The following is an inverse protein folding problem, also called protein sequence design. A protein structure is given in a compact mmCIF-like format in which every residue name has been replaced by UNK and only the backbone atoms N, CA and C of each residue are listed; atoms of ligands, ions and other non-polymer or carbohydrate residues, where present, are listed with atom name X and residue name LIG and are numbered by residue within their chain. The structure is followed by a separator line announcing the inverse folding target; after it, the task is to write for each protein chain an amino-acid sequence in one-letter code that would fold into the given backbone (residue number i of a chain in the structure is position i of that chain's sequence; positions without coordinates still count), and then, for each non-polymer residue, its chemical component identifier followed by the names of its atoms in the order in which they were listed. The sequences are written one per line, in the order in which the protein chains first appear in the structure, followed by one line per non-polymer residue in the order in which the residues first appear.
data_IF_864310000968
#
_entry.id   IF_864310000968
#
_cell.length_a   1.000
_cell.length_b   1.000
_cell.length_c   1.000
_cell.angle_alpha   90.00
_cell.angle_beta   90.00
_cell.angle_gamma   90.00
#
_symmetry.space_group_name_H-M   'P 1'
#
loop_
_entity.id
_entity.type
_entity.pdbx_description
1 polymer ?
#
# COMPACT_ATOMS: atom_id res chain seq x y z
N UNK A 1 48.64 54.46 28.08
CA UNK A 1 48.02 54.24 27.14
C UNK A 1 47.57 55.47 26.11
N UNK A 2 47.56 56.42 26.56
CA UNK A 2 47.54 57.97 25.32
C UNK A 2 48.59 57.66 24.05
N UNK A 3 49.78 57.33 24.12
CA UNK A 3 50.44 57.33 23.63
C UNK A 3 50.81 55.89 22.98
N UNK A 4 50.51 54.88 23.54
CA UNK A 4 50.10 53.44 22.74
C UNK A 4 48.99 54.00 21.90
N UNK A 5 47.88 54.18 21.82
CA UNK A 5 47.09 54.55 21.23
C UNK A 5 47.20 55.66 20.18
N UNK A 6 48.47 56.65 20.05
CA UNK A 6 48.65 57.40 19.09
C UNK A 6 49.33 56.40 18.39
N UNK A 7 50.60 55.75 19.02
CA UNK A 7 50.92 54.92 17.88
C UNK A 7 50.41 54.03 17.11
N UNK A 8 49.35 53.10 17.71
CA UNK A 8 48.77 52.52 17.21
C UNK A 8 47.99 52.80 16.22
N UNK A 9 47.22 54.32 15.92
CA UNK A 9 46.22 54.53 15.22
C UNK A 9 47.24 55.12 14.10
N UNK A 10 48.56 56.17 14.25
CA UNK A 10 49.92 56.14 13.22
C UNK A 10 50.13 54.90 12.14
N UNK A 11 50.54 54.06 13.16
CA UNK A 11 50.86 52.39 12.10
C UNK A 11 49.39 52.02 11.36
N UNK A 12 48.35 52.04 12.12
CA UNK A 12 46.79 51.67 11.08
C UNK A 12 46.90 52.97 10.16
N UNK A 13 47.10 54.30 10.15
CA UNK A 13 47.26 55.11 8.63
C UNK A 13 48.32 54.44 7.60
N UNK A 14 49.61 54.52 7.93
CA UNK A 14 50.53 54.29 7.12
C UNK A 14 50.32 52.77 6.74
N UNK A 15 49.70 51.52 7.05
CA UNK A 15 49.11 50.60 6.61
C UNK A 15 47.77 50.08 5.89
N UNK A 16 47.27 51.44 5.90
CA UNK A 16 45.55 51.60 5.67
C UNK A 16 45.23 50.92 4.66
N UNK A 17 46.29 51.16 3.30
CA UNK A 17 45.62 50.38 2.22
C UNK A 17 45.83 49.07 2.18
N UNK A 18 46.41 48.39 2.99
CA UNK A 18 47.18 46.78 2.76
C UNK A 18 46.40 46.25 3.98
N UNK A 19 45.38 46.81 5.20
CA UNK A 19 44.94 46.99 5.91
C UNK A 19 43.12 46.91 5.12
N UNK A 20 42.71 47.81 4.48
CA UNK A 20 41.75 47.57 3.60
C UNK A 20 41.55 46.43 2.70
N UNK A 21 42.91 46.37 1.81
CA UNK A 21 43.08 45.17 0.85
C UNK A 21 42.63 43.80 1.50
N UNK A 22 43.25 43.48 2.80
CA UNK A 22 43.10 42.24 3.43
C UNK A 22 41.91 42.24 4.19
N UNK A 23 40.69 43.41 4.26
CA UNK A 23 39.49 43.15 4.78
C UNK A 23 38.42 42.87 3.59
N UNK A 24 39.20 43.43 2.28
CA UNK A 24 38.56 43.31 1.60
C UNK A 24 38.12 41.86 0.76
N UNK A 25 39.34 40.93 0.52
CA UNK A 25 39.79 39.65 0.53
C UNK A 25 39.39 38.30 1.70
N UNK A 26 39.27 39.27 2.52
CA UNK A 26 38.68 38.29 3.72
C UNK A 26 37.40 38.90 3.80
N UNK A 27 36.36 39.50 3.35
CA UNK A 27 35.17 39.43 2.67
C UNK A 27 34.52 38.49 1.67
N UNK A 28 35.37 39.26 0.83
CA UNK A 28 34.55 38.18 -0.50
C UNK A 28 35.21 36.55 -0.15
N UNK A 29 36.10 35.79 0.61
CA UNK A 29 36.43 34.54 0.89
C UNK A 29 35.35 33.96 2.20
N UNK A 30 34.96 35.14 2.96
CA UNK A 30 33.73 34.80 3.55
C UNK A 30 32.48 34.50 3.11
N UNK A 31 32.48 35.21 2.02
CA UNK A 31 31.23 35.31 1.28
C UNK A 31 30.75 33.90 0.54
N UNK A 32 31.89 33.85 -0.02
CA UNK A 32 32.16 32.26 -0.60
C UNK A 32 32.14 31.22 -0.12
N UNK A 33 32.73 31.29 0.85
CA UNK A 33 32.59 30.00 1.91
C UNK A 33 31.31 29.69 2.24
N UNK A 34 30.13 31.24 2.24
CA UNK A 34 28.80 31.21 2.87
C UNK A 34 27.85 30.47 2.22
N UNK A 35 28.54 30.90 0.95
CA UNK A 35 27.73 30.65 -0.43
C UNK A 35 28.29 29.02 -0.80
N UNK A 36 29.02 28.02 -0.14
CA UNK A 36 29.29 26.57 -0.26
C UNK A 36 28.59 26.42 0.70
N UNK A 37 28.85 26.61 1.90
CA UNK A 37 28.22 25.87 3.19
C UNK A 37 26.36 25.85 2.95
N UNK A 38 25.98 27.34 2.52
CA UNK A 38 24.64 26.93 1.93
C UNK A 38 24.08 25.90 1.06
N UNK A 39 25.14 25.79 -0.16
CA UNK A 39 24.87 25.26 -1.15
C UNK A 39 24.80 23.40 -0.78
N UNK A 40 25.86 23.13 0.26
CA UNK A 40 25.78 21.91 1.03
C UNK A 40 24.63 21.63 1.74
N UNK A 41 24.41 22.36 2.81
CA UNK A 41 23.47 22.34 3.68
C UNK A 41 22.01 21.91 2.75
N UNK A 42 21.56 22.95 1.38
CA UNK A 42 20.40 22.69 0.77
C UNK A 42 20.43 21.11 0.12
N UNK A 43 21.70 20.84 -0.44
CA UNK A 43 22.25 19.24 -0.56
C UNK A 43 21.57 18.24 0.08
N UNK A 44 22.04 18.51 1.37
CA UNK A 44 21.63 17.34 2.32
C UNK A 44 20.84 17.41 2.59
N UNK A 45 19.65 18.70 3.18
CA UNK A 45 18.27 18.79 3.22
C UNK A 45 17.81 18.06 1.80
N UNK A 46 18.26 18.09 0.79
CA UNK A 46 16.80 17.48 -0.15
C UNK A 46 17.44 15.94 -0.21
N UNK A 47 18.64 15.29 -0.06
CA UNK A 47 18.85 14.12 0.22
C UNK A 47 18.09 13.69 1.68
N UNK A 48 17.94 14.29 2.21
CA UNK A 48 16.91 13.60 3.45
C UNK A 48 15.31 13.99 3.37
N UNK A 49 14.92 14.80 2.51
CA UNK A 49 13.82 14.45 2.17
C UNK A 49 13.39 13.52 1.01
N UNK A 50 14.59 13.17 -0.02
CA UNK A 50 14.21 11.81 -0.68
C UNK A 50 14.03 10.41 0.59
N UNK A 51 15.31 10.64 1.20
CA UNK A 51 15.19 9.22 2.46
C UNK A 51 13.93 9.45 3.14
N UNK A 52 12.97 10.37 3.84
CA UNK A 52 12.02 10.27 4.17
C UNK A 52 10.88 10.31 3.42
N UNK A 53 10.53 10.47 2.15
CA UNK A 53 9.84 10.28 0.75
C UNK A 53 10.34 8.64 0.85
N UNK A 54 11.42 7.90 0.68
CA UNK A 54 11.57 6.62 0.48
C UNK A 54 11.25 5.74 2.01
N UNK A 55 11.39 6.40 2.44
CA UNK A 55 10.78 5.42 4.09
C UNK A 55 9.43 5.70 4.39
N UNK A 56 8.71 6.51 3.64
CA UNK A 56 7.10 6.97 3.56
C UNK A 56 6.60 5.76 2.63
N UNK A 57 6.84 5.84 1.61
CA UNK A 57 6.69 4.59 0.82
C UNK A 57 7.00 3.25 0.95
N UNK A 58 8.04 2.70 1.54
CA UNK A 58 8.05 1.30 2.28
C UNK A 58 7.59 1.22 2.91
N UNK A 59 6.98 2.17 4.27
CA UNK A 59 5.90 1.77 5.22
C UNK A 59 4.81 1.49 4.82
N UNK A 60 4.16 2.21 3.33
CA UNK A 60 2.98 2.09 2.58
C UNK A 60 2.99 0.86 2.18
N UNK A 61 4.37 0.33 1.42
CA UNK A 61 4.30 -0.99 1.06
C UNK A 61 4.41 -2.22 1.74
N UNK A 62 4.69 -1.98 3.40
CA UNK A 62 5.12 -2.85 3.91
C UNK A 62 3.38 -3.43 4.72
N UNK A 63 2.91 -1.79 4.72
CA UNK A 63 1.19 -1.79 5.23
C UNK A 63 0.42 -2.86 4.03
N UNK A 64 0.53 -2.29 3.27
CA UNK A 64 -0.70 -3.26 1.57
C UNK A 64 -0.38 -4.24 1.97
N UNK A 65 0.99 -4.44 2.10
CA UNK A 65 1.36 -6.27 2.06
C UNK A 65 1.23 -7.04 3.05
N UNK A 66 0.75 -6.49 4.53
CA UNK A 66 -0.05 -6.87 5.92
C UNK A 66 -1.50 -7.37 5.59
N UNK A 67 -2.14 -6.16 4.47
CA UNK A 67 -3.71 -5.99 4.40
C UNK A 67 -3.83 -7.08 3.31
N UNK A 68 -2.51 -7.04 2.69
CA UNK A 68 -2.62 -8.55 1.37
C UNK A 68 -2.61 -9.76 1.82
N UNK A 69 -2.15 -10.07 3.04
CA UNK A 69 -1.83 -11.25 3.54
C UNK A 69 -2.92 -11.32 4.38
N UNK A 70 -3.33 -10.45 5.00
CA UNK A 70 -5.21 -10.30 5.67
C UNK A 70 -5.92 -10.92 4.76
N UNK A 71 -6.21 -10.36 3.51
CA UNK A 71 -6.82 -10.95 2.52
C UNK A 71 -6.76 -12.04 1.84
N UNK A 72 -5.39 -12.47 1.65
CA UNK A 72 -5.14 -13.81 1.55
C UNK A 72 -6.04 -15.11 2.40
N UNK A 73 -5.33 -14.75 4.01
CA UNK A 73 -6.06 -15.51 5.15
C UNK A 73 -7.62 -15.86 5.05
N UNK A 74 -8.02 -14.45 4.66
CA UNK A 74 -9.98 -15.13 4.55
C UNK A 74 -10.19 -15.93 3.14
N UNK A 75 -9.61 -15.03 2.38
CA UNK A 75 -9.76 -16.07 0.96
C UNK A 75 -9.69 -17.63 1.13
N UNK A 76 -8.62 -17.95 2.21
CA UNK A 76 -8.61 -19.56 2.73
C UNK A 76 -9.15 -19.78 3.33
N UNK A 77 -9.64 -19.27 4.57
CA UNK A 77 -10.36 -20.05 5.30
C UNK A 77 -12.14 -19.89 4.53
N UNK A 78 -12.61 -18.93 3.58
CA UNK A 78 -13.78 -18.41 3.14
C UNK A 78 -13.70 -20.35 1.71
N UNK A 79 -12.36 -20.28 1.25
CA UNK A 79 -12.37 -21.23 0.46
C UNK A 79 -12.80 -23.15 1.15
N UNK A 80 -11.95 -22.82 2.04
CA UNK A 80 -12.00 -24.50 3.25
C UNK A 80 -13.73 -24.30 3.44
N UNK A 81 -14.29 -23.06 3.58
CA UNK A 81 -15.57 -23.17 4.47
C UNK A 81 -16.57 -23.79 3.41
N UNK A 82 -16.19 -23.64 2.12
CA UNK A 82 -16.91 -23.87 0.77
C UNK A 82 -16.72 -25.62 0.56
N UNK A 83 -15.31 -25.57 0.62
CA UNK A 83 -14.86 -27.06 0.64
C UNK A 83 -16.07 -28.13 1.06
N UNK A 84 -15.72 -27.67 3.13
CA UNK A 84 -16.54 -28.48 3.91
C UNK A 84 -18.32 -28.40 3.50
N UNK A 85 -19.07 -27.62 2.96
CA UNK A 85 -20.60 -27.09 2.20
C UNK A 85 -19.97 -28.32 1.23
N UNK A 86 -19.44 -28.42 0.07
CA UNK A 86 -19.91 -28.76 -1.03
C UNK A 86 -19.65 -30.26 -0.11
N UNK A 87 -18.93 -30.93 0.16
CA UNK A 87 -19.33 -32.03 0.63
C UNK A 87 -20.10 -33.15 1.40
N UNK A 88 -20.52 -31.65 2.94
CA UNK A 88 -22.30 -32.08 2.90
C UNK A 88 -22.94 -32.39 2.09
N UNK A 89 -23.33 -30.96 0.75
CA UNK A 89 -24.01 -31.33 0.18
C UNK A 89 -24.13 -32.49 -0.84
N UNK A 90 -22.95 -33.10 -1.02
CA UNK A 90 -22.97 -33.88 -1.88
C UNK A 90 -23.00 -35.48 -1.61
N UNK A 91 -23.12 -35.77 -0.21
CA UNK A 91 -23.48 -36.31 1.31
C UNK A 91 -25.27 -36.41 0.65
N UNK A 92 -25.23 -35.35 1.56
CA UNK A 92 -26.87 -35.20 1.63
C UNK A 92 -27.41 -35.49 0.16
N UNK A 93 -27.07 -35.14 -1.18
CA UNK A 93 -27.55 -35.95 -2.22
C UNK A 93 -27.78 -36.92 -2.52
N UNK A 94 -26.70 -37.58 -1.96
CA UNK A 94 -26.16 -39.27 -1.88
C UNK A 94 -27.58 -39.84 -1.08
N UNK A 95 -27.90 -39.48 -0.10
CA UNK A 95 -28.61 -39.79 0.75
C UNK A 95 -30.23 -39.51 0.21
N UNK A 96 -30.60 -38.59 -0.10
CA UNK A 96 -31.52 -38.09 -1.16
C UNK A 96 -31.85 -39.47 -2.52
N UNK A 97 -30.58 -39.10 -3.35
CA UNK A 97 -30.63 -40.08 -4.20
C UNK A 97 -31.19 -41.68 -3.85
N UNK A 98 -30.89 -42.32 -2.57
CA UNK A 98 -31.10 -43.10 -1.83
C UNK A 98 -32.40 -43.80 -1.49
N UNK A 99 -33.16 -42.67 -0.98
CA UNK A 99 -34.24 -42.36 -0.66
C UNK A 99 -35.30 -42.54 -1.78
N UNK A 100 -35.00 -41.29 -2.86
CA UNK A 100 -35.60 -41.66 -4.09
C UNK A 100 -35.60 -43.17 -4.54
N UNK A 101 -34.54 -44.02 -4.55
CA UNK A 101 -34.36 -44.82 -5.39
C UNK A 101 -35.40 -46.37 -4.51
N UNK A 102 -35.24 -46.03 -3.44
CA UNK A 102 -36.26 -46.75 -2.10
C UNK A 102 -37.54 -46.74 -2.17
N UNK A 103 -37.90 -45.18 -2.65
CA UNK A 103 -39.24 -44.45 -2.89
C UNK A 103 -39.72 -45.43 -4.68
N UNK A 104 -38.83 -45.40 -5.40
CA UNK A 104 -39.31 -45.85 -6.31
C UNK A 104 -39.62 -47.71 -6.21
N UNK A 105 -38.70 -47.79 -5.77
CA UNK A 105 -38.96 -49.52 -5.22
C UNK A 105 -40.15 -49.95 -5.11
N UNK A 106 -40.12 -49.10 -4.36
CA UNK A 106 -41.81 -49.32 -3.09
C UNK A 106 -43.18 -49.24 -4.41
N UNK A 107 -42.73 -48.09 -5.02
CA UNK A 107 -44.15 -47.31 -5.98
C UNK A 107 -43.96 -48.39 -7.08
N UNK A 108 -42.98 -49.22 -7.45
CA UNK A 108 -43.14 -50.66 -8.20
C UNK A 108 -43.31 -51.38 -7.89
N UNK A 109 -43.21 -51.75 -6.64
CA UNK A 109 -43.85 -52.96 -5.81
C UNK A 109 -45.77 -53.09 -6.09
N UNK A 110 -45.76 -51.68 -5.55
CA UNK A 110 -47.62 -51.76 -5.70
C UNK A 110 -48.19 -51.59 -7.25
N UNK A 111 -47.24 -51.41 -8.19
CA UNK A 111 -48.06 -51.34 -9.50
C UNK A 111 -48.00 -49.51 -9.41
N UNK A 112 -48.08 -48.82 -8.77
CA UNK A 112 -48.26 -47.10 -9.45
C UNK A 112 -46.78 -46.01 -9.77
N UNK A 113 -45.75 -47.24 -10.81
CA UNK A 113 -44.77 -46.61 -11.05
C UNK A 113 -44.91 -47.20 -12.53
N UNK A 114 -44.38 -45.75 -13.75
CA UNK A 114 -44.32 -44.74 -13.39
C UNK A 114 -45.61 -43.61 -13.31
N UNK A 115 -45.46 -42.73 -12.21
CA UNK A 115 -46.22 -42.06 -11.55
C UNK A 115 -46.77 -40.95 -13.21
N UNK A 116 -48.21 -41.10 -13.09
CA UNK A 116 -49.10 -40.64 -14.06
C UNK A 116 -48.64 -38.97 -14.05
N UNK A 117 -48.10 -38.55 -14.10
CA UNK A 117 -48.16 -37.08 -14.36
C UNK A 117 -48.31 -36.33 -15.64
N UNK A 118 -49.24 -36.16 -15.88
CA UNK A 118 -49.46 -35.07 -17.11
C UNK A 118 -47.90 -34.08 -17.00
N UNK A 119 -47.28 -34.52 -18.34
CA UNK A 119 -46.45 -33.19 -18.73
C UNK A 119 -47.16 -31.83 -18.55
N UNK A 120 -46.16 -30.95 -17.65
CA UNK A 120 -46.98 -29.45 -17.84
C UNK A 120 -47.00 -29.06 -19.68
N UNK A 121 -48.07 -28.90 -19.41
CA UNK A 121 -48.46 -28.48 -20.95
C UNK A 121 -47.63 -27.07 -21.18
N UNK A 122 -46.65 -26.93 -22.32
CA UNK A 122 -46.25 -25.78 -22.38
C UNK A 122 -46.69 -24.54 -22.41
N UNK A 123 -46.56 -23.45 -21.69
CA UNK A 123 -47.34 -22.44 -21.94
C UNK A 123 -47.40 -21.69 -23.11
N UNK A 124 -48.04 -21.49 -23.51
CA UNK A 124 -48.58 -21.39 -24.78
C UNK A 124 -47.74 -19.36 -24.71
N UNK A 125 -46.83 -18.91 -25.26
CA UNK A 125 -46.15 -17.78 -25.73
C UNK A 125 -47.69 -16.81 -25.83
N UNK A 126 -48.50 -17.27 -26.98
CA UNK A 126 -49.31 -16.16 -27.18
C UNK A 126 -50.76 -16.08 -26.63
N UNK A 127 -50.40 -16.36 -25.47
CA UNK A 127 -52.03 -16.03 -24.56
C UNK A 127 -51.53 -14.81 -23.52
N UNK A 128 -50.45 -14.07 -23.42
CA UNK A 128 -49.90 -12.75 -23.28
C UNK A 128 -50.30 -11.63 -23.76
N UNK A 129 -50.68 -11.95 -25.08
CA UNK A 129 -50.71 -10.49 -25.70
C UNK A 129 -52.42 -10.50 -25.51
#
# INVERSE_FOLDING_TARGET
MKKLLASVAAWGNRNATSIYTGCVVALIMMSIMFVKDIKHATKEVGHLMDKIELTKENNELTQTTIDQFGMINDILKTSSQQHDQIEQAVETINEQAIILQKLVDYLKKIGHWPPKIDSPKPVDPDKWI
#
